data_IF_344810161112
#
_entry.id   IF_344810161112
#
_cell.length_a   1.000
_cell.length_b   1.000
_cell.length_c   1.000
_cell.angle_alpha   90.00
_cell.angle_beta   90.00
_cell.angle_gamma   90.00
#
_symmetry.space_group_name_H-M   'P 1'
#
loop_
_entity.id
_entity.type
_entity.pdbx_description
1 polymer ?
#
# COMPACT_ATOMS: atom_id res chain seq x y z
N UNK A 1 -5.80 34.25 -30.87
CA UNK A 1 -6.56 33.17 -30.72
C UNK A 1 -5.96 32.69 -29.29
N UNK A 2 -6.24 32.74 -27.83
CA UNK A 2 -5.97 31.97 -26.49
C UNK A 2 -5.22 30.41 -26.95
N UNK A 3 -4.32 30.39 -26.21
CA UNK A 3 -3.26 28.97 -26.20
C UNK A 3 -3.92 28.69 -24.90
N UNK A 4 -4.72 27.54 -25.22
CA UNK A 4 -5.31 26.75 -23.93
C UNK A 4 -4.65 25.35 -23.89
N UNK A 5 -2.92 25.97 -23.85
CA UNK A 5 -2.44 24.95 -22.98
C UNK A 5 -2.86 24.50 -21.70
N UNK A 6 -4.30 23.88 -20.68
CA UNK A 6 -3.83 23.79 -19.63
C UNK A 6 -3.07 22.35 -19.32
N UNK A 7 -2.73 22.66 -18.68
CA UNK A 7 -1.63 21.55 -17.54
C UNK A 7 -2.99 20.61 -17.21
N UNK A 8 -2.59 19.09 -17.93
CA UNK A 8 -3.38 17.57 -17.13
C UNK A 8 -1.89 17.83 -16.29
N UNK A 9 -2.44 18.56 -15.10
CA UNK A 9 -1.89 17.56 -14.24
C UNK A 9 -2.03 15.96 -13.75
N UNK A 10 -1.06 14.94 -14.00
CA UNK A 10 -1.86 13.58 -14.19
C UNK A 10 -1.97 13.66 -13.02
N UNK A 11 -2.99 12.77 -13.26
CA UNK A 11 -3.39 12.47 -11.21
C UNK A 11 -2.43 11.34 -10.71
N UNK A 12 -1.82 11.28 -9.49
CA UNK A 12 -0.99 10.35 -8.77
C UNK A 12 -1.56 9.13 -8.78
N UNK A 13 -0.97 8.29 -9.93
CA UNK A 13 -1.11 6.82 -10.14
C UNK A 13 -0.19 6.25 -9.03
N UNK A 14 -0.73 5.27 -8.26
CA UNK A 14 0.64 4.52 -7.52
C UNK A 14 1.78 4.31 -7.88
N UNK A 15 1.60 4.42 -9.65
CA UNK A 15 3.34 4.07 -10.87
C UNK A 15 4.00 5.61 -10.38
N UNK A 16 3.22 6.65 -9.83
CA UNK A 16 4.06 7.72 -10.00
C UNK A 16 5.10 7.59 -8.41
N UNK A 17 4.17 7.20 -7.42
CA UNK A 17 5.39 6.76 -6.03
C UNK A 17 5.77 5.11 -6.08
N UNK A 18 5.89 4.51 -6.81
CA UNK A 18 6.63 2.99 -6.92
C UNK A 18 6.62 2.27 -5.58
N UNK A 19 4.87 2.24 -4.96
CA UNK A 19 5.47 2.00 -3.66
C UNK A 19 5.30 0.44 -3.64
N UNK A 20 6.16 0.01 -2.63
CA UNK A 20 6.66 -1.43 -2.21
C UNK A 20 5.31 -2.08 -1.71
N UNK A 21 5.45 -3.72 -2.69
CA UNK A 21 3.61 -4.33 -2.02
C UNK A 21 3.46 -4.44 0.03
N UNK A 22 4.48 -4.19 0.24
CA UNK A 22 4.43 -4.13 1.75
C UNK A 22 3.79 -3.17 2.21
N UNK A 23 4.03 -1.63 1.65
CA UNK A 23 3.69 -0.60 1.74
C UNK A 23 2.10 -0.50 1.63
N UNK A 24 2.06 -0.65 0.21
CA UNK A 24 0.56 -1.05 -0.20
C UNK A 24 -0.41 -1.83 1.04
N UNK A 25 -0.27 -3.50 0.99
CA UNK A 25 -0.49 -4.09 2.00
C UNK A 25 -0.80 -3.36 3.64
N UNK A 26 0.16 -2.59 4.05
CA UNK A 26 -0.36 -1.72 5.56
C UNK A 26 -1.45 -1.11 4.95
N UNK A 27 -1.30 -0.08 3.70
CA UNK A 27 -2.75 0.68 3.93
C UNK A 27 -3.77 0.29 3.49
N UNK A 28 -3.46 -0.72 2.92
CA UNK A 28 -5.03 -1.55 2.81
C UNK A 28 -5.52 -2.09 3.56
N UNK A 29 -4.72 -2.82 5.01
CA UNK A 29 -4.89 -3.32 6.46
C UNK A 29 -5.40 -2.19 7.18
N UNK A 30 -4.99 -0.86 7.02
CA UNK A 30 -5.51 0.67 7.80
C UNK A 30 -6.88 0.35 7.34
N UNK A 31 -7.01 0.43 6.00
CA UNK A 31 -8.46 0.67 5.37
C UNK A 31 -9.39 -0.17 5.43
N UNK A 32 -8.96 -1.60 5.63
CA UNK A 32 -10.06 -2.75 5.93
C UNK A 32 -10.35 -2.37 7.60
N UNK A 33 -9.60 -2.27 8.09
CA UNK A 33 -9.68 -2.17 9.95
C UNK A 33 -10.74 -1.15 10.33
N UNK A 34 -10.77 0.21 9.32
CA UNK A 34 -11.58 1.09 9.85
C UNK A 34 -12.87 0.88 8.73
N UNK A 35 -12.92 -0.15 7.75
CA UNK A 35 -13.91 -0.10 7.21
C UNK A 35 -14.71 -0.99 8.19
N UNK A 36 -14.74 -1.63 8.78
CA UNK A 36 -14.76 -2.82 9.72
C UNK A 36 -15.40 -2.03 11.18
N UNK A 37 -14.59 -1.28 11.31
CA UNK A 37 -15.62 -0.22 12.19
C UNK A 37 -16.64 0.86 12.18
N UNK A 38 -16.77 1.30 10.66
CA UNK A 38 -17.10 2.04 10.22
C UNK A 38 -18.77 1.29 10.16
N UNK A 39 -18.86 0.10 9.78
CA UNK A 39 -20.00 -0.82 8.97
C UNK A 39 -20.84 -1.42 9.92
N UNK A 40 -19.60 -1.87 11.23
CA UNK A 40 -20.14 -2.24 12.61
C UNK A 40 -20.93 -1.10 13.31
N UNK A 41 -20.19 0.38 12.88
CA UNK A 41 -20.96 1.67 13.80
C UNK A 41 -22.05 2.05 13.52
N UNK A 42 -22.80 2.06 12.30
CA UNK A 42 -23.88 2.29 11.54
C UNK A 42 -24.21 1.30 10.53
N UNK A 43 -25.09 0.61 11.04
CA UNK A 43 -26.01 -0.18 11.10
C UNK A 43 -26.69 -0.24 9.05
N UNK A 44 -26.66 1.58 8.87
CA UNK A 44 -27.29 1.83 7.00
C UNK A 44 -25.61 1.36 6.55
N UNK A 45 -24.29 1.02 6.73
CA UNK A 45 -23.65 0.81 6.14
C UNK A 45 -23.46 -0.58 5.44
N UNK A 46 -24.06 -1.30 4.32
CA UNK A 46 -23.58 -2.60 3.47
C UNK A 46 -22.30 -2.58 3.93
N UNK A 47 -21.91 -3.68 4.67
CA UNK A 47 -20.38 -4.44 4.58
C UNK A 47 -19.73 -4.22 2.72
N UNK A 48 -20.82 -4.65 2.24
CA UNK A 48 -20.37 -5.24 1.03
C UNK A 48 -19.60 -3.57 0.10
N UNK A 49 -20.58 -2.52 0.00
CA UNK A 49 -20.10 -1.39 -0.24
C UNK A 49 -19.00 -0.67 0.49
N UNK A 50 -18.95 -1.46 1.57
CA UNK A 50 -17.55 -0.44 2.41
C UNK A 50 -16.36 -1.31 1.79
N UNK A 51 -16.89 -2.95 1.03
CA UNK A 51 -15.76 -3.05 0.51
C UNK A 51 -15.39 -2.94 -0.67
N UNK A 52 -16.30 -2.20 -1.29
CA UNK A 52 -16.19 -2.43 -2.77
C UNK A 52 -15.82 -0.61 -3.03
N UNK A 53 -16.42 0.18 -1.90
CA UNK A 53 -15.76 1.46 -2.27
C UNK A 53 -15.70 2.12 -0.81
N UNK A 54 -14.82 1.61 -0.54
CA UNK A 54 -14.01 2.16 1.39
C UNK A 54 -13.58 3.71 1.30
N UNK A 55 -13.96 3.77 2.20
CA UNK A 55 -14.23 5.62 2.88
C UNK A 55 -12.94 5.93 3.36
N UNK A 56 -11.87 6.67 2.81
CA UNK A 56 -11.18 7.15 3.24
C UNK A 56 -11.02 8.52 3.86
N UNK A 57 -10.63 8.55 5.24
CA UNK A 57 -10.66 9.48 5.71
C UNK A 57 -9.19 10.07 7.01
N UNK A 58 -9.54 11.10 7.61
CA UNK A 58 -8.20 11.33 8.42
C UNK A 58 -7.61 10.77 9.30
N UNK A 59 -9.20 9.67 9.67
CA UNK A 59 -8.34 8.50 10.71
C UNK A 59 -7.34 8.07 9.87
N UNK A 60 -8.00 7.17 8.67
CA UNK A 60 -6.74 6.14 7.76
C UNK A 60 -5.45 7.15 7.78
N UNK A 61 -6.01 8.48 6.99
CA UNK A 61 -4.67 9.26 6.41
C UNK A 61 -3.46 9.30 7.48
N UNK A 62 -3.65 10.01 9.13
CA UNK A 62 -3.17 10.04 10.07
C UNK A 62 -2.95 8.66 10.30
N UNK A 63 -3.53 7.81 10.64
CA UNK A 63 -2.81 6.57 10.90
C UNK A 63 -1.53 6.05 9.90
N UNK A 64 -2.00 6.30 9.11
CA UNK A 64 -0.72 5.89 7.66
C UNK A 64 0.33 6.34 7.90
N UNK A 65 0.08 7.75 7.65
CA UNK A 65 1.73 8.66 7.64
C UNK A 65 2.59 8.61 8.98
N UNK A 66 1.52 8.28 10.00
CA UNK A 66 2.73 8.01 11.64
C UNK A 66 2.56 6.73 11.82
N UNK A 67 2.41 5.62 10.76
CA UNK A 67 2.81 4.37 11.33
C UNK A 67 4.38 4.00 11.32
N UNK A 68 4.94 3.24 12.50
CA UNK A 68 6.13 2.81 12.32
C UNK A 68 7.14 2.82 11.22
N UNK A 69 6.32 1.78 10.52
CA UNK A 69 7.21 1.50 9.29
C UNK A 69 7.32 2.26 8.23
N UNK A 70 6.33 3.46 8.27
CA UNK A 70 6.33 4.27 6.98
C UNK A 70 6.98 5.06 7.30
N UNK A 71 7.42 5.72 8.51
CA UNK A 71 8.18 6.30 9.07
C UNK A 71 9.82 5.64 9.19
N UNK A 72 10.05 4.47 9.32
CA UNK A 72 10.92 3.57 8.97
C UNK A 72 11.57 3.56 8.03
N UNK A 73 10.48 3.43 6.80
CA UNK A 73 11.14 3.54 5.62
C UNK A 73 11.59 4.69 4.69
N UNK A 74 10.89 5.79 5.66
CA UNK A 74 11.25 6.88 5.03
C UNK A 74 12.83 7.53 5.32
N UNK A 75 13.05 7.14 6.50
CA UNK A 75 14.33 7.46 7.23
C UNK A 75 15.57 6.90 6.79
N UNK A 76 15.19 5.25 6.47
CA UNK A 76 15.94 4.61 5.69
C UNK A 76 15.97 4.88 4.10
N UNK A 77 14.95 5.02 3.30
CA UNK A 77 15.22 5.33 2.03
C UNK A 77 15.39 7.10 1.60
N UNK A 78 16.32 7.35 2.98
CA UNK A 78 17.17 9.00 2.16
C UNK A 78 18.17 8.19 1.24
N UNK A 79 18.51 6.77 1.14
CA UNK A 79 19.80 6.00 0.63
C UNK A 79 19.08 5.03 -0.70
N UNK A 80 18.08 5.27 -0.58
CA UNK A 80 17.49 4.19 -1.67
C UNK A 80 16.78 5.11 -2.81
N UNK A 81 16.21 4.62 -3.68
CA UNK A 81 15.14 5.30 -5.15
C UNK A 81 13.36 4.84 -4.71
N UNK A 82 13.55 3.85 -4.12
CA UNK A 82 12.31 2.88 -4.28
C UNK A 82 11.09 2.58 -3.45
N UNK A 83 11.53 3.42 -1.89
CA UNK A 83 10.39 2.57 -1.19
C UNK A 83 10.50 4.83 -0.39
N UNK A 84 9.63 5.10 -0.88
CA UNK A 84 9.45 6.72 -0.27
C UNK A 84 7.77 7.17 -0.05
N UNK A 85 7.20 6.74 1.34
CA UNK A 85 5.98 7.56 1.35
C UNK A 85 6.35 9.35 1.34
N UNK A 86 5.67 9.84 0.27
CA UNK A 86 6.15 11.41 0.47
C UNK A 86 5.53 12.20 1.59
N UNK A 87 6.70 12.91 2.04
CA UNK A 87 5.99 13.89 3.55
C UNK A 87 5.20 14.43 3.29
N UNK A 88 4.86 14.92 1.84
CA UNK A 88 3.80 16.03 1.92
C UNK A 88 2.56 15.57 0.95
N UNK A 89 2.95 14.19 1.65
CA UNK A 89 1.22 13.26 1.15
C UNK A 89 -0.23 13.69 1.57
N UNK A 90 -1.15 14.44 0.91
CA UNK A 90 -2.10 15.32 1.15
C UNK A 90 -3.04 13.78 1.03
N UNK A 91 -4.68 13.93 2.14
CA UNK A 91 -5.66 13.19 2.00
C UNK A 91 -5.84 12.97 0.71
N UNK A 92 -6.09 13.89 0.27
CA UNK A 92 -6.30 13.88 -1.55
C UNK A 92 -5.96 13.22 -2.77
N UNK A 93 -4.77 13.14 -2.08
CA UNK A 93 -3.31 11.68 -3.05
C UNK A 93 -3.43 10.64 -2.49
N UNK A 94 -3.74 9.95 -0.96
CA UNK A 94 -3.81 9.11 -0.71
C UNK A 94 -5.62 8.26 -0.82
N UNK A 95 -6.39 8.99 -0.86
CA UNK A 95 -7.53 8.65 -2.26
C UNK A 95 -7.51 8.50 -3.91
N UNK A 96 -6.93 9.02 -4.23
CA UNK A 96 -6.35 8.84 -5.05
C UNK A 96 -5.31 7.50 -5.52
N UNK A 97 -4.55 7.58 -4.73
CA UNK A 97 -3.68 6.29 -4.80
C UNK A 97 -4.48 4.96 -4.11
N UNK A 98 -5.80 4.69 -3.29
CA UNK A 98 -6.41 3.76 -2.94
C UNK A 98 -7.30 3.62 -4.28
N UNK A 99 -7.86 4.58 -4.99
CA UNK A 99 -8.52 4.53 -6.32
C UNK A 99 -7.64 3.33 -7.24
N UNK A 100 -6.23 3.90 -7.36
CA UNK A 100 -5.94 3.39 -8.60
C UNK A 100 -5.08 2.03 -8.14
N UNK A 101 -5.44 1.81 -6.94
CA UNK A 101 -5.14 0.45 -6.17
C UNK A 101 -6.16 -0.74 -6.64
N UNK A 102 -7.32 -0.18 -6.50
CA UNK A 102 -8.65 -1.19 -6.93
C UNK A 102 -8.81 -0.56 -8.39
N UNK A 103 -8.44 0.21 -8.80
CA UNK A 103 -8.74 0.24 -10.69
C UNK A 103 -7.37 -0.78 -11.36
N UNK A 104 -5.99 -0.71 -10.54
CA UNK A 104 -5.30 -2.00 -11.06
C UNK A 104 -5.76 -3.09 -11.11
N UNK A 105 -6.57 -3.45 -9.93
CA UNK A 105 -6.75 -4.34 -9.61
C UNK A 105 -6.28 -5.76 -9.13
N UNK A 106 -6.78 -7.24 -9.18
CA UNK A 106 -6.46 -8.57 -9.44
C UNK A 106 -5.77 -9.22 -10.65
N UNK A 107 -4.21 -9.45 -10.53
CA UNK A 107 -3.58 -9.80 -11.95
C UNK A 107 -4.38 -11.35 -12.49
N UNK A 108 -5.62 -11.97 -12.15
CA UNK A 108 -6.15 -13.05 -12.27
C UNK A 108 -7.78 -12.88 -12.32
N UNK A 109 -8.17 -11.87 -12.72
CA UNK A 109 -9.63 -10.97 -12.58
C UNK A 109 -9.87 -11.89 -14.17
N UNK A 110 -10.21 -13.33 -14.39
CA UNK A 110 -10.51 -13.63 -15.76
C UNK A 110 -12.13 -14.06 -15.64
N UNK A 111 -12.65 -13.84 -14.20
CA UNK A 111 -13.49 -14.76 -13.32
C UNK A 111 -14.71 -13.19 -13.32
N UNK A 112 -14.09 -12.06 -13.21
CA UNK A 112 -15.16 -11.00 -13.09
C UNK A 112 -15.36 -10.70 -11.74
N UNK A 113 -14.91 -11.43 -10.87
CA UNK A 113 -14.92 -11.26 -9.30
C UNK A 113 -14.07 -9.86 -8.50
N UNK A 114 -15.29 -9.19 -8.32
CA UNK A 114 -15.27 -7.95 -7.44
C UNK A 114 -14.03 -7.57 -6.81
N UNK A 115 -13.07 -6.17 -7.13
CA UNK A 115 -11.86 -6.01 -6.41
C UNK A 115 -12.83 -5.24 -5.27
N UNK A 116 -12.89 -6.42 -4.34
CA UNK A 116 -13.00 -5.95 -2.97
C UNK A 116 -11.81 -5.84 -1.85
N UNK A 117 -11.65 -5.15 -1.11
CA UNK A 117 -10.66 -4.43 -0.14
C UNK A 117 -9.89 -6.02 0.41
N UNK A 118 -10.92 -6.70 0.75
CA UNK A 118 -10.20 -8.57 1.25
C UNK A 118 -9.11 -8.99 -0.01
N UNK A 119 -10.06 -9.34 -1.05
CA UNK A 119 -9.27 -9.76 -2.27
C UNK A 119 -8.20 -9.02 -2.36
N UNK A 120 -7.94 -7.89 -2.40
CA UNK A 120 -6.40 -6.73 -2.56
C UNK A 120 -5.82 -7.12 -1.52
N UNK A 121 -6.13 -7.15 -0.14
CA UNK A 121 -5.73 -7.42 0.76
C UNK A 121 -4.79 -8.59 0.69
N UNK A 122 -5.51 -9.82 0.62
CA UNK A 122 -5.18 -11.02 0.33
C UNK A 122 -4.04 -11.36 -0.05
N UNK A 123 -4.18 -10.71 -1.56
CA UNK A 123 -3.45 -10.58 -2.96
C UNK A 123 -1.73 -10.12 -2.59
N UNK A 124 -1.79 -9.13 -1.65
CA UNK A 124 -0.65 -8.33 -1.54
C UNK A 124 -0.14 -8.90 -0.30
N UNK A 125 -0.96 -9.68 0.75
CA UNK A 125 -0.32 -10.72 1.87
C UNK A 125 0.58 -11.45 0.99
N UNK A 126 -0.47 -12.45 0.35
CA UNK A 126 0.24 -13.26 -0.54
C UNK A 126 1.91 -13.16 -1.31
N UNK A 127 1.79 -12.12 -1.93
CA UNK A 127 3.03 -11.30 -2.90
C UNK A 127 3.67 -11.20 -1.43
N UNK A 128 3.71 -10.40 -0.87
CA UNK A 128 4.57 -10.06 0.52
C UNK A 128 5.30 -11.81 1.46
N UNK A 129 4.50 -12.57 1.46
CA UNK A 129 4.46 -13.67 2.00
C UNK A 129 5.96 -14.58 1.05
N UNK A 130 5.85 -14.35 -0.25
CA UNK A 130 6.37 -15.30 -1.37
C UNK A 130 7.48 -14.41 -1.26
N UNK A 131 7.61 -13.03 -1.16
CA UNK A 131 8.40 -11.84 -1.36
C UNK A 131 9.49 -12.17 0.26
N UNK A 132 9.17 -12.45 1.38
CA UNK A 132 9.73 -13.31 2.26
C UNK A 132 10.47 -14.10 2.66
N UNK A 133 9.96 -15.42 1.88
CA UNK A 133 9.93 -16.82 1.97
C UNK A 133 11.40 -16.97 1.02
N UNK A 134 10.78 -16.62 -0.60
CA UNK A 134 12.22 -16.56 -2.04
C UNK A 134 12.85 -15.68 -1.86
N UNK A 135 12.86 -14.39 -1.27
CA UNK A 135 13.96 -13.22 -1.70
C UNK A 135 14.50 -12.84 -0.23
N UNK A 136 13.83 -12.54 0.85
CA UNK A 136 14.71 -11.85 1.94
C UNK A 136 15.54 -12.72 3.15
N UNK A 137 14.75 -13.96 3.29
CA UNK A 137 14.99 -14.93 4.10
C UNK A 137 15.94 -15.70 3.90
N UNK A 138 16.08 -15.94 2.54
CA UNK A 138 17.47 -16.93 2.22
C UNK A 138 18.99 -15.54 2.07
N UNK A 139 18.56 -14.05 1.55
CA UNK A 139 19.66 -13.39 1.59
C UNK A 139 20.43 -12.99 2.88
N UNK A 140 18.96 -12.75 4.04
CA UNK A 140 19.86 -12.42 5.63
C UNK A 140 20.31 -14.16 6.15
N UNK A 141 19.27 -15.21 5.71
CA UNK A 141 20.37 -16.84 6.26
C UNK A 141 21.61 -16.55 5.76
N UNK A 142 21.97 -16.33 4.36
CA UNK A 142 23.65 -16.19 3.53
C UNK A 142 24.51 -15.27 4.19
N UNK A 143 23.87 -13.93 4.59
CA UNK A 143 24.12 -12.98 5.35
C UNK A 143 24.86 -13.54 6.96
N UNK A 144 24.35 -13.84 7.50
CA UNK A 144 24.64 -14.67 9.45
C UNK A 144 25.40 -15.54 8.65
N UNK A 145 25.22 -16.63 8.08
CA UNK A 145 26.40 -17.52 8.00
C UNK A 145 28.30 -16.70 7.64
N UNK A 146 27.88 -15.78 6.20
CA UNK A 146 28.93 -15.18 6.24
C UNK A 146 29.42 -14.41 7.15
N UNK A 147 28.74 -13.58 8.39
CA UNK A 147 29.39 -13.36 9.55
C UNK A 147 29.50 -14.00 10.56
N UNK A 148 29.20 -15.03 10.74
CA UNK A 148 29.57 -16.58 11.48
C UNK A 148 30.80 -16.92 11.26
N UNK A 149 31.25 -17.22 10.00
CA UNK A 149 32.86 -17.13 9.12
C UNK A 149 33.96 -16.09 9.35
N UNK A 150 32.92 -14.93 9.53
CA UNK A 150 34.28 -13.92 9.79
C UNK A 150 34.16 -13.79 11.12
N UNK A 151 34.03 -14.52 11.98
CA UNK A 151 34.15 -14.14 13.27
C UNK A 151 35.01 -15.49 14.11
N UNK A 152 35.25 -16.57 13.41
CA UNK A 152 35.69 -17.83 13.42
C UNK A 152 36.80 -17.88 12.55
N UNK A 153 37.17 -16.99 11.49
CA UNK A 153 38.69 -16.87 10.99
C UNK A 153 39.50 -15.03 11.18
#
# INVERSE_FOLDING_TARGET
MLDTNKNKKDNPSIDQYGWDSHIILLLLQIVLHRQQYLCHKDSNLSEVECAKNPVIDDFIFNTFINHKLVKYYNIMSKNTRNSVVPTDLTLEELKQIVRSIYSRGLPQNENNDPNTLVALCNYYYFKRIDELENNILPKIKKQLQQQQNKVLN
#
